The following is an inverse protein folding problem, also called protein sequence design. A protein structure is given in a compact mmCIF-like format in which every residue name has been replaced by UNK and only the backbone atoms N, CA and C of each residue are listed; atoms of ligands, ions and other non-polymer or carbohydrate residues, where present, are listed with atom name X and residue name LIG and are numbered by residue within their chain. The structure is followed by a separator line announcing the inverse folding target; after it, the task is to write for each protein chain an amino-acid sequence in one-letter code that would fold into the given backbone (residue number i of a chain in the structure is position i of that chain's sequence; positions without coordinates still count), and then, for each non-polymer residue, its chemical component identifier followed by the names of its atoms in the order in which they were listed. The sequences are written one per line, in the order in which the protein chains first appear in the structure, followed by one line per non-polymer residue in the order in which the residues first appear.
data_IF_143679146297
#
_entry.id   IF_143679146297
#
_cell.length_a   1.000
_cell.length_b   1.000
_cell.length_c   1.000
_cell.angle_alpha   90.00
_cell.angle_beta   90.00
_cell.angle_gamma   90.00
#
_symmetry.space_group_name_H-M   'P 1'
#
loop_
_entity.id
_entity.type
_entity.pdbx_description
1 polymer ?
#
# COMPACT_ATOMS: atom_id res chain seq x y z
N UNK A 1 -49.56 12.12 36.98
CA UNK A 1 -48.37 11.72 36.31
C UNK A 1 -48.68 11.01 35.34
N UNK A 2 -49.42 11.38 34.44
CA UNK A 2 -49.69 10.50 33.11
C UNK A 2 -48.59 10.81 31.67
N UNK A 3 -47.92 12.02 31.83
CA UNK A 3 -47.21 12.53 30.23
C UNK A 3 -46.05 12.23 30.38
N UNK A 4 -45.52 11.65 31.35
CA UNK A 4 -43.60 11.21 31.48
C UNK A 4 -43.21 10.23 30.44
N UNK A 5 -43.89 9.09 30.20
CA UNK A 5 -43.88 7.78 29.43
C UNK A 5 -43.80 8.26 27.92
N UNK A 6 -44.84 8.90 27.26
CA UNK A 6 -44.57 9.44 26.26
C UNK A 6 -43.08 10.20 25.56
N UNK A 7 -42.81 10.92 26.03
CA UNK A 7 -41.63 11.98 26.33
C UNK A 7 -40.12 11.07 26.02
N UNK A 8 -40.26 10.09 26.95
CA UNK A 8 -39.08 9.02 27.27
C UNK A 8 -38.59 8.51 25.78
N UNK A 9 -40.21 8.03 25.27
CA UNK A 9 -40.12 6.90 23.79
C UNK A 9 -40.05 7.99 22.52
N UNK A 10 -39.95 9.07 22.72
CA UNK A 10 -39.96 10.44 21.33
C UNK A 10 -38.25 10.41 21.99
N UNK A 11 -37.65 11.08 22.88
CA UNK A 11 -36.56 10.77 23.13
C UNK A 11 -35.56 9.99 22.49
N UNK A 12 -36.00 8.72 23.14
CA UNK A 12 -35.36 7.53 22.18
C UNK A 12 -35.39 7.05 20.97
N UNK A 13 -36.45 7.70 20.38
CA UNK A 13 -36.63 7.55 18.86
C UNK A 13 -35.31 8.07 18.07
N UNK A 14 -35.33 9.74 18.12
CA UNK A 14 -34.51 10.67 18.46
C UNK A 14 -32.70 10.18 18.12
N UNK A 15 -32.83 9.68 18.94
CA UNK A 15 -30.79 9.15 19.29
C UNK A 15 -30.91 8.02 18.18
N UNK A 16 -31.65 7.21 17.70
CA UNK A 16 -31.41 6.11 16.82
C UNK A 16 -30.75 6.55 15.45
N UNK A 17 -31.36 7.56 14.84
CA UNK A 17 -31.43 8.04 13.01
C UNK A 17 -29.98 8.42 13.27
N UNK A 18 -28.75 8.81 14.36
CA UNK A 18 -27.23 9.11 13.44
C UNK A 18 -26.53 7.95 13.08
N UNK A 19 -27.08 7.02 12.29
CA UNK A 19 -26.06 6.15 11.61
C UNK A 19 -25.95 6.58 10.23
N UNK A 20 -24.91 7.10 10.07
CA UNK A 20 -24.05 7.55 8.90
C UNK A 20 -23.59 6.06 8.41
N UNK A 21 -24.19 6.00 7.38
CA UNK A 21 -23.95 4.53 6.26
C UNK A 21 -22.67 4.95 5.59
N UNK A 22 -21.58 4.41 6.02
CA UNK A 22 -20.03 4.36 5.47
C UNK A 22 -19.78 3.87 4.37
N UNK A 23 -20.03 4.24 3.04
CA UNK A 23 -19.73 3.70 1.89
C UNK A 23 -18.75 3.13 1.49
N UNK A 24 -17.44 3.58 1.61
CA UNK A 24 -16.26 2.46 1.82
C UNK A 24 -15.90 2.40 2.99
N UNK A 25 -15.61 1.07 3.78
CA UNK A 25 -14.92 0.51 4.56
C UNK A 25 -13.50 -0.35 3.72
N UNK A 26 -12.76 -0.38 4.55
CA UNK A 26 -11.34 -0.24 4.23
C UNK A 26 -11.27 -1.22 5.71
N UNK A 27 -10.38 -2.67 5.93
CA UNK A 27 -9.49 -3.31 6.37
C UNK A 27 -8.28 -3.67 6.33
N UNK A 28 -7.37 -3.59 7.35
CA UNK A 28 -6.14 -4.44 6.83
C UNK A 28 -5.96 -5.16 7.78
N UNK A 29 -5.41 -6.93 7.25
CA UNK A 29 -4.99 -7.61 8.09
C UNK A 29 -3.49 -8.53 7.71
N UNK A 30 -2.79 -8.76 8.60
CA UNK A 30 -1.66 -8.98 8.65
C UNK A 30 -1.92 -11.11 7.73
N UNK A 31 -0.89 -11.49 7.35
CA UNK A 31 -1.08 -12.98 6.98
C UNK A 31 0.83 -13.42 7.11
N UNK A 32 -0.13 -14.43 8.25
CA UNK A 32 1.47 -15.11 9.21
C UNK A 32 0.54 -16.59 9.15
N UNK A 33 1.27 -17.63 9.60
CA UNK A 33 0.77 -18.78 9.53
C UNK A 33 -0.17 -18.99 11.30
N UNK A 34 -0.17 -17.84 11.74
CA UNK A 34 -0.90 -17.79 12.69
C UNK A 34 -2.14 -17.84 12.43
N UNK A 35 -2.51 -17.47 11.46
CA UNK A 35 -3.97 -16.98 10.41
C UNK A 35 -4.54 -18.21 9.83
N UNK A 36 -3.66 -19.71 9.94
CA UNK A 36 -3.64 -20.89 9.56
C UNK A 36 -5.03 -21.68 10.39
N UNK A 37 -5.60 -22.21 9.93
CA UNK A 37 -6.62 -23.22 11.03
C UNK A 37 -5.58 -24.06 11.45
N UNK A 38 -5.27 -25.08 10.44
CA UNK A 38 -3.85 -26.29 10.50
C UNK A 38 -2.70 -26.20 11.50
N UNK A 39 -2.75 -24.43 11.67
CA UNK A 39 -1.69 -24.52 12.49
C UNK A 39 -2.27 -24.44 13.97
N UNK A 40 -3.48 -24.59 14.29
CA UNK A 40 -3.97 -24.49 15.19
C UNK A 40 -4.76 -26.46 15.84
N UNK A 41 -4.95 -26.90 15.04
CA UNK A 41 -5.19 -28.05 15.04
C UNK A 41 -4.02 -29.12 14.54
N UNK A 42 -2.92 -28.30 14.63
CA UNK A 42 -1.77 -29.75 14.47
C UNK A 42 -2.16 -30.53 13.04
N UNK A 43 -2.63 -30.10 12.43
CA UNK A 43 -2.59 -31.12 11.07
C UNK A 43 -1.55 -30.39 9.92
N UNK A 44 -0.74 -31.76 9.49
CA UNK A 44 0.09 -31.88 8.65
C UNK A 44 -0.72 -30.92 7.28
N UNK A 45 -0.14 -30.09 7.01
CA UNK A 45 -0.05 -28.61 6.01
C UNK A 45 0.90 -28.59 5.19
N UNK A 46 1.50 -28.37 3.69
CA UNK A 46 2.04 -27.71 3.30
C UNK A 46 2.51 -26.48 3.05
N UNK A 47 1.34 -25.73 3.68
CA UNK A 47 1.38 -24.15 3.62
C UNK A 47 1.87 -23.63 4.93
N UNK A 48 2.10 -24.61 6.15
CA UNK A 48 2.69 -24.56 7.20
C UNK A 48 4.41 -24.31 7.47
N UNK A 49 4.75 -25.16 6.21
CA UNK A 49 6.23 -25.47 6.27
C UNK A 49 7.09 -24.22 5.12
N UNK A 50 5.59 -23.46 4.35
CA UNK A 50 6.47 -22.23 4.00
C UNK A 50 5.05 -21.39 3.61
N UNK A 51 4.81 -20.75 5.46
CA UNK A 51 3.56 -19.82 5.24
C UNK A 51 4.22 -18.43 4.27
N UNK A 52 2.63 -17.93 3.90
CA UNK A 52 2.68 -16.99 3.29
C UNK A 52 2.93 -15.81 4.65
N UNK A 53 3.89 -14.82 4.46
CA UNK A 53 3.48 -13.77 4.87
C UNK A 53 3.83 -12.44 4.64
N UNK A 54 2.95 -11.75 5.01
CA UNK A 54 2.50 -10.16 4.32
C UNK A 54 1.57 -9.47 5.15
N UNK A 55 0.60 -8.52 4.28
CA UNK A 55 -0.26 -8.17 4.74
C UNK A 55 -1.05 -7.66 3.47
N UNK A 56 -2.57 -7.04 3.55
CA UNK A 56 -3.29 -7.18 2.59
C UNK A 56 -4.49 -6.16 2.74
N UNK A 57 -5.12 -5.07 1.96
CA UNK A 57 -5.55 -4.04 1.88
C UNK A 57 -6.96 -4.87 1.43
N UNK A 58 -7.80 -4.68 2.16
CA UNK A 58 -9.19 -5.06 1.79
C UNK A 58 -9.88 -3.73 1.86
N UNK A 59 -10.66 -3.49 0.16
CA UNK A 59 -10.88 -2.04 0.10
C UNK A 59 -12.27 -2.40 -0.55
N UNK A 60 -13.55 -1.99 0.46
CA UNK A 60 -15.06 -2.78 0.06
C UNK A 60 -15.71 -1.38 -0.23
N UNK A 61 -16.45 -1.17 -1.32
CA UNK A 61 -17.59 -0.17 -1.39
C UNK A 61 -18.90 -0.43 -1.54
N UNK A 62 -19.84 0.01 -1.07
CA UNK A 62 -21.02 0.26 -1.29
C UNK A 62 -21.46 1.60 -1.78
N UNK A 63 -21.84 2.18 -2.77
CA UNK A 63 -21.44 3.67 -3.36
C UNK A 63 -23.27 3.82 -3.60
N UNK A 64 -23.78 5.19 -3.08
CA UNK A 64 -25.08 5.61 -3.54
C UNK A 64 -25.33 5.46 -4.65
N UNK A 65 -26.53 5.38 -5.37
CA UNK A 65 -27.19 5.62 -6.21
C UNK A 65 -26.98 6.88 -7.33
N UNK A 66 -26.62 8.20 -6.32
CA UNK A 66 -26.05 9.32 -6.77
C UNK A 66 -25.15 9.26 -7.74
N UNK A 67 -24.26 8.58 -7.38
CA UNK A 67 -22.86 8.06 -8.32
C UNK A 67 -22.97 7.90 -9.72
N UNK A 68 -24.22 7.04 -9.79
CA UNK A 68 -24.21 6.78 -11.13
C UNK A 68 -24.38 7.51 -12.34
N UNK A 69 -24.09 8.93 -11.78
CA UNK A 69 -24.33 10.09 -12.72
C UNK A 69 -23.30 10.67 -13.21
N UNK A 70 -22.16 9.82 -12.53
CA UNK A 70 -20.45 10.17 -13.22
C UNK A 70 -20.67 9.41 -14.72
N UNK A 71 -19.61 9.89 -15.61
CA UNK A 71 -19.64 9.05 -17.06
C UNK A 71 -18.34 8.65 -16.16
N UNK A 72 -17.75 9.32 -15.36
CA UNK A 72 -15.96 8.26 -14.84
C UNK A 72 -16.03 8.47 -13.73
N UNK A 73 -16.70 6.84 -13.47
CA UNK A 73 -15.82 6.71 -12.06
C UNK A 73 -14.58 5.69 -11.74
N UNK A 74 -13.81 6.27 -10.84
CA UNK A 74 -12.68 5.49 -10.74
C UNK A 74 -12.04 5.40 -8.97
N UNK A 75 -11.32 4.22 -8.45
CA UNK A 75 -11.30 4.03 -7.26
C UNK A 75 -9.36 4.26 -7.21
N UNK A 76 -8.87 5.25 -6.52
CA UNK A 76 -7.61 5.65 -6.39
C UNK A 76 -7.21 5.11 -5.04
N UNK A 77 -6.32 4.14 -5.10
CA UNK A 77 -5.56 3.77 -3.89
C UNK A 77 -4.61 3.88 -4.16
N UNK A 78 -3.67 4.84 -2.91
CA UNK A 78 -2.13 5.23 -2.72
C UNK A 78 -1.23 4.54 -1.31
N UNK A 79 -0.45 3.64 -1.30
CA UNK A 79 -0.05 2.88 -0.81
C UNK A 79 1.48 3.69 -0.21
N UNK A 80 1.82 4.03 1.32
CA UNK A 80 2.93 4.11 1.49
C UNK A 80 3.58 2.80 2.03
N UNK A 81 5.08 2.70 1.79
CA UNK A 81 6.15 1.41 2.13
C UNK A 81 6.67 1.94 3.57
N UNK A 82 7.26 0.87 3.93
CA UNK A 82 8.17 1.46 5.80
C UNK A 82 9.66 1.84 4.33
N UNK A 83 9.65 1.07 3.29
CA UNK A 83 11.09 1.70 2.20
C UNK A 83 11.12 3.24 2.02
N UNK A 84 9.84 4.12 2.14
CA UNK A 84 9.20 5.29 1.85
C UNK A 84 8.98 5.14 -0.01
N UNK A 85 8.44 4.23 -0.69
CA UNK A 85 7.90 3.75 -1.57
C UNK A 85 6.59 4.03 -1.18
N UNK A 86 6.28 4.82 -2.44
CA UNK A 86 4.52 5.21 -2.66
C UNK A 86 4.32 4.57 -3.74
N UNK A 87 3.35 3.52 -3.94
CA UNK A 87 2.43 2.59 -5.09
C UNK A 87 0.84 3.52 -5.33
N UNK A 88 0.75 3.58 -6.38
CA UNK A 88 -0.24 4.37 -7.34
C UNK A 88 -1.51 3.25 -7.73
N UNK A 89 -2.43 2.87 -7.59
CA UNK A 89 -3.22 1.59 -8.26
C UNK A 89 -4.70 2.64 -8.53
N UNK A 90 -4.83 2.38 -9.27
CA UNK A 90 -6.04 3.43 -9.53
C UNK A 90 -7.07 2.01 -11.16
N UNK A 91 -8.31 1.93 -10.34
CA UNK A 91 -8.86 1.53 -11.31
C UNK A 91 -10.28 2.23 -11.72
N UNK A 92 -10.72 1.81 -12.84
CA UNK A 92 -12.46 2.10 -13.06
C UNK A 92 -13.16 1.41 -12.65
N UNK A 93 -14.61 1.74 -11.49
CA UNK A 93 -15.24 1.61 -10.66
C UNK A 93 -16.99 0.85 -11.93
N UNK A 94 -17.28 -0.59 -12.00
CA UNK A 94 -18.01 -0.87 -13.21
C UNK A 94 -19.14 -0.81 -12.29
N UNK A 95 -19.39 -1.38 -10.69
CA UNK A 95 -20.27 -1.74 -10.15
C UNK A 95 -20.42 -0.51 -9.21
N UNK A 96 -21.45 -0.30 -8.50
CA UNK A 96 -21.79 0.31 -6.95
C UNK A 96 -21.26 -0.30 -5.76
N UNK A 97 -21.33 -1.78 -6.16
CA UNK A 97 -21.08 -2.65 -4.95
C UNK A 97 -19.35 -3.32 -5.13
N UNK A 98 -18.90 -3.96 -4.59
CA UNK A 98 -17.53 -4.24 -5.22
C UNK A 98 -16.36 -4.50 -3.99
N UNK A 99 -15.45 -5.28 -4.03
CA UNK A 99 -14.20 -5.62 -3.42
C UNK A 99 -13.09 -5.36 -3.96
N UNK A 100 -11.94 -4.80 -3.51
CA UNK A 100 -10.47 -4.96 -3.91
C UNK A 100 -9.84 -5.11 -2.85
N UNK A 101 -8.62 -6.59 -3.08
CA UNK A 101 -7.92 -6.60 -2.20
C UNK A 101 -6.25 -6.24 -2.87
N UNK A 102 -5.35 -5.95 -2.21
CA UNK A 102 -3.87 -5.33 -2.17
C UNK A 102 -3.23 -6.24 -1.37
N UNK A 103 -2.54 -6.89 -2.36
CA UNK A 103 -0.93 -7.55 -1.21
C UNK A 103 0.43 -7.49 -1.22
N UNK A 104 0.49 -7.41 -0.58
CA UNK A 104 1.81 -6.79 -0.33
C UNK A 104 2.69 -8.27 0.63
N UNK A 105 3.10 -9.53 -0.22
CA UNK A 105 3.77 -10.52 0.37
C UNK A 105 4.81 -11.08 0.23
N UNK A 106 5.79 -11.77 0.84
CA UNK A 106 6.89 -12.41 0.62
C UNK A 106 8.16 -11.67 0.72
N UNK A 107 8.94 -12.06 -0.55
CA UNK A 107 9.88 -11.22 -0.46
C UNK A 107 9.32 -9.56 -0.59
N UNK A 108 8.65 -9.08 -0.72
CA UNK A 108 8.43 -7.30 -1.29
C UNK A 108 7.88 -6.99 0.17
N UNK A 109 6.95 -7.83 1.10
CA UNK A 109 6.93 -7.19 2.39
C UNK A 109 8.11 -7.36 3.07
N UNK A 110 8.97 -8.51 2.93
CA UNK A 110 10.38 -8.14 3.69
C UNK A 110 11.34 -7.34 3.69
N UNK A 111 11.09 -7.06 2.14
CA UNK A 111 12.21 -6.31 1.43
C UNK A 111 11.25 -4.62 1.86
N UNK A 112 10.10 -4.11 1.84
CA UNK A 112 9.98 -2.71 2.27
C UNK A 112 9.93 -2.32 3.42
N UNK A 113 9.30 -3.81 4.23
CA UNK A 113 9.20 -3.52 5.91
C UNK A 113 7.60 -3.39 6.03
N UNK A 114 6.84 -3.43 5.26
CA UNK A 114 5.66 -3.95 5.04
C UNK A 114 4.69 -2.65 4.72
N UNK A 115 3.45 -1.93 4.53
CA UNK A 115 2.85 -1.00 4.31
C UNK A 115 2.67 -0.09 5.78
N UNK A 116 3.21 1.17 5.71
CA UNK A 116 2.92 2.10 6.70
C UNK A 116 1.76 2.70 6.93
N UNK A 117 1.43 3.10 5.56
CA UNK A 117 0.00 4.13 5.43
C UNK A 117 -0.41 3.85 4.50
N UNK A 118 -1.67 4.55 4.19
CA UNK A 118 -2.72 3.91 2.87
C UNK A 118 -3.43 5.30 2.92
N UNK A 119 -4.24 5.97 1.49
CA UNK A 119 -5.07 6.52 0.65
C UNK A 119 -6.24 5.62 -0.16
N UNK A 120 -7.23 6.35 0.23
CA UNK A 120 -8.32 5.48 -0.97
C UNK A 120 -9.32 7.02 -1.32
N UNK A 121 -8.98 7.11 -2.41
CA UNK A 121 -9.99 8.36 -2.88
C UNK A 121 -11.16 7.44 -4.35
N UNK A 122 -12.49 7.74 -4.00
CA UNK A 122 -13.38 7.77 -5.13
C UNK A 122 -13.07 8.98 -6.35
N UNK A 123 -12.99 8.84 -7.51
CA UNK A 123 -12.86 10.01 -8.23
C UNK A 123 -13.74 9.71 -9.23
N UNK A 124 -15.00 11.17 -9.19
CA UNK A 124 -15.70 11.13 -9.98
C UNK A 124 -15.96 11.95 -11.16
N UNK A 125 -15.27 11.80 -12.63
CA UNK A 125 -15.25 12.95 -13.67
C UNK A 125 -14.15 13.70 -13.00
N UNK A 126 -12.71 13.42 -12.33
CA UNK A 126 -12.11 13.75 -12.58
C UNK A 126 -12.15 14.16 -10.77
N UNK A 127 -13.20 14.53 -10.28
CA UNK A 127 -13.24 15.38 -8.91
C UNK A 127 -12.84 14.62 -7.95
N UNK A 128 -12.67 14.47 -6.81
CA UNK A 128 -12.86 13.39 -5.54
C UNK A 128 -14.08 13.68 -5.07
N UNK A 129 -14.63 12.70 -4.59
CA UNK A 129 -15.99 12.62 -4.28
C UNK A 129 -15.98 12.27 -3.22
N UNK A 130 -15.28 11.38 -2.23
CA UNK A 130 -15.19 10.56 -1.42
C UNK A 130 -13.98 10.31 -0.59
N UNK A 131 -13.23 10.84 0.44
CA UNK A 131 -11.74 10.36 0.81
C UNK A 131 -11.79 9.21 1.93
N UNK A 132 -11.23 8.37 2.36
CA UNK A 132 -10.87 7.91 3.41
C UNK A 132 -8.68 7.66 3.41
N UNK A 133 -8.80 8.48 4.73
CA UNK A 133 -7.17 7.95 5.27
C UNK A 133 -7.11 7.28 6.38
N UNK A 134 -6.17 6.71 5.97
CA UNK A 134 -5.53 5.85 7.75
C UNK A 134 -4.91 6.45 8.47
N UNK A 135 -4.90 6.62 10.18
CA UNK A 135 -5.04 7.75 10.69
C UNK A 135 -3.96 8.38 10.78
N UNK A 136 -2.86 7.27 10.49
CA UNK A 136 -1.02 7.79 10.33
C UNK A 136 -0.83 8.66 9.04
N UNK A 137 -1.61 8.75 8.04
CA UNK A 137 -1.76 9.44 6.71
C UNK A 137 -1.84 10.64 6.87
N UNK A 138 -0.42 11.53 6.95
CA UNK A 138 -0.35 12.88 6.64
C UNK A 138 0.27 13.50 4.98
N UNK A 139 -0.48 14.60 4.70
CA UNK A 139 0.00 14.47 3.38
C UNK A 139 1.47 15.56 3.13
N UNK A 140 2.46 15.24 2.04
CA UNK A 140 4.06 15.31 2.48
C UNK A 140 4.03 16.83 1.88
N UNK A 141 4.53 17.69 2.90
CA UNK A 141 5.04 19.11 2.67
C UNK A 141 6.25 18.48 1.38
N UNK A 142 5.64 18.91 0.42
CA UNK A 142 6.87 19.56 -0.45
C UNK A 142 7.33 20.79 -0.74
N UNK A 143 8.68 21.20 -0.49
CA UNK A 143 9.24 22.73 -0.62
C UNK A 143 9.50 22.78 -2.30
N UNK A 144 8.80 23.93 -2.65
CA UNK A 144 9.70 24.12 -3.69
C UNK A 144 11.06 25.08 -3.70
N UNK A 145 12.04 24.59 -3.32
CA UNK A 145 13.50 24.95 -3.69
C UNK A 145 13.75 26.00 -4.77
N UNK A 146 13.61 27.02 -5.01
CA UNK A 146 13.69 27.37 -5.78
C UNK A 146 15.41 27.30 -6.42
N UNK A 147 16.21 26.53 -7.32
CA UNK A 147 16.92 26.34 -7.64
C UNK A 147 17.51 27.35 -8.32
N UNK A 148 18.25 28.26 -7.18
CA UNK A 148 19.35 29.22 -7.30
C UNK A 148 20.53 28.44 -8.64
N UNK A 149 20.21 29.39 -10.02
CA UNK A 149 21.20 29.25 -11.01
C UNK A 149 22.45 29.26 -10.27
N UNK A 150 23.32 28.07 -9.96
CA UNK A 150 24.82 28.36 -9.88
C UNK A 150 25.03 29.01 -11.18
N UNK A 151 25.30 30.39 -11.44
CA UNK A 151 25.76 31.57 -12.58
C UNK A 151 26.86 31.32 -12.33
N UNK A 152 27.21 30.82 -13.63
CA UNK A 152 28.77 30.15 -14.04
C UNK A 152 29.48 31.13 -13.11
N UNK A 153 30.44 30.52 -12.78
CA UNK A 153 31.86 31.10 -11.80
C UNK A 153 32.72 30.67 -13.07
N UNK A 154 32.63 31.28 -14.47
CA UNK A 154 33.44 31.13 -15.27
C UNK A 154 34.90 31.42 -14.77
N UNK A 155 35.27 30.38 -14.36
CA UNK A 155 37.38 30.69 -13.62
C UNK A 155 37.76 30.61 -15.05
N UNK A 156 37.88 31.04 -16.02
CA UNK A 156 38.90 31.41 -16.98
C UNK A 156 40.36 31.84 -15.97
N UNK A 157 41.45 30.74 -16.51
CA UNK A 157 42.64 30.61 -16.18
C UNK A 157 42.92 30.16 -14.05
N UNK A 158 44.28 29.39 -13.92
CA UNK A 158 45.05 29.31 -14.37
C UNK A 158 45.78 27.59 -13.95
N UNK A 159 46.14 26.68 -14.81
CA UNK A 159 47.15 26.10 -14.11
C UNK A 159 47.48 25.71 -12.78
N UNK A 160 47.03 24.52 -12.00
CA UNK A 160 47.69 23.85 -10.91
C UNK A 160 47.30 22.34 -10.76
N UNK A 161 48.43 21.55 -11.03
CA UNK A 161 48.67 20.32 -10.67
C UNK A 161 47.54 19.33 -10.02
N UNK A 162 47.40 18.87 -11.16
CA UNK A 162 46.30 17.32 -10.67
C UNK A 162 46.80 16.35 -9.22
N UNK A 163 46.22 16.32 -8.46
CA UNK A 163 46.53 15.69 -7.46
C UNK A 163 46.15 14.42 -7.98
N UNK A 164 46.87 13.55 -7.92
CA UNK A 164 46.64 12.48 -8.44
C UNK A 164 45.97 11.42 -6.90
N UNK A 165 44.55 10.76 -6.92
CA UNK A 165 44.43 10.28 -5.50
C UNK A 165 44.54 8.98 -5.92
N UNK A 166 45.88 8.26 -5.75
CA UNK A 166 46.03 6.88 -6.48
C UNK A 166 45.30 6.08 -4.94
N UNK A 167 43.99 5.47 -5.33
CA UNK A 167 43.31 4.55 -4.44
C UNK A 167 44.03 3.13 -4.56
N UNK A 168 44.93 2.85 -3.44
CA UNK A 168 45.77 1.57 -3.23
C UNK A 168 44.46 0.62 -3.13
N UNK A 169 44.21 -0.24 -4.11
CA UNK A 169 43.22 -1.63 -3.67
C UNK A 169 43.78 -2.06 -3.00
N UNK A 170 43.94 -3.72 -3.01
CA UNK A 170 42.66 -4.71 -2.51
C UNK A 170 42.99 -5.69 -1.00
N UNK A 171 42.24 -5.51 0.08
CA UNK A 171 42.23 -6.92 0.78
C UNK A 171 41.42 -8.16 0.24
N UNK A 172 42.31 -8.69 0.05
CA UNK A 172 42.30 -9.91 -0.38
C UNK A 172 41.78 -11.07 1.17
N UNK A 173 40.96 -11.41 1.71
CA UNK A 173 40.64 -12.40 2.09
C UNK A 173 40.23 -13.47 1.26
N UNK A 174 41.63 -14.24 1.31
CA UNK A 174 41.41 -15.91 0.75
C UNK A 174 41.14 -16.91 2.09
N UNK A 175 40.10 -17.70 2.33
CA UNK A 175 39.20 -18.29 2.91
C UNK A 175 38.55 -19.35 2.50
N UNK A 176 38.90 -20.34 1.47
CA UNK A 176 38.36 -21.87 1.49
C UNK A 176 36.84 -22.21 1.05
N UNK A 177 36.85 -22.73 -0.61
CA UNK A 177 36.15 -23.46 -1.11
C UNK A 177 35.93 -24.95 -0.01
N UNK A 178 34.07 -24.86 -0.47
CA UNK A 178 33.64 -26.03 -0.94
C UNK A 178 33.03 -26.46 -1.93
N UNK A 179 33.17 -27.32 -3.00
CA UNK A 179 32.70 -27.40 -4.01
C UNK A 179 31.63 -28.36 -4.27
N UNK A 180 30.83 -28.44 -4.88
CA UNK A 180 29.65 -29.20 -5.06
C UNK A 180 29.23 -28.90 -6.39
N UNK A 181 29.31 -29.48 -7.58
CA UNK A 181 27.97 -29.16 -8.59
C UNK A 181 27.09 -29.83 -8.97
N UNK A 182 26.09 -28.76 -9.39
CA UNK A 182 24.77 -29.26 -10.50
C UNK A 182 24.07 -27.76 -10.94
N UNK A 183 24.58 -27.31 -12.15
CA UNK A 183 23.81 -27.59 -13.01
C UNK A 183 22.42 -27.07 -13.14
N UNK A 184 21.82 -26.11 -13.40
CA UNK A 184 20.55 -26.14 -14.49
C UNK A 184 20.47 -24.40 -14.17
N UNK A 185 21.00 -23.68 -15.47
CA UNK A 185 20.11 -22.23 -15.47
C UNK A 185 18.64 -22.44 -15.85
N UNK A 186 18.35 -22.29 -15.46
CA UNK A 186 17.06 -21.24 -15.48
C UNK A 186 17.03 -19.88 -14.83
N UNK A 187 17.28 -18.73 -15.94
CA UNK A 187 17.00 -17.49 -15.72
C UNK A 187 15.05 -16.82 -16.04
N UNK A 188 14.80 -17.69 -14.87
CA UNK A 188 13.31 -17.17 -14.82
C UNK A 188 13.39 -15.09 -14.76
N UNK A 189 13.31 -13.96 -15.22
CA UNK A 189 12.85 -13.09 -14.93
C UNK A 189 11.56 -13.00 -14.14
N UNK A 190 11.44 -13.16 -12.88
CA UNK A 190 10.21 -12.70 -11.87
C UNK A 190 10.12 -11.34 -11.66
N UNK A 191 8.86 -10.69 -13.17
CA UNK A 191 8.44 -9.67 -13.74
C UNK A 191 7.50 -9.77 -11.92
N UNK A 192 7.60 -9.18 -10.72
CA UNK A 192 7.20 -8.95 -9.62
C UNK A 192 5.27 -8.54 -10.14
N UNK A 193 4.89 -9.45 -10.20
CA UNK A 193 3.14 -9.76 -10.77
C UNK A 193 2.51 -9.61 -9.60
N UNK A 194 1.65 -8.20 -9.67
CA UNK A 194 0.74 -7.45 -8.79
C UNK A 194 -0.79 -8.29 -8.99
N UNK A 195 -1.10 -9.74 -8.58
CA UNK A 195 -1.97 -10.49 -9.10
C UNK A 195 -3.14 -9.55 -8.57
N UNK A 196 -3.71 -9.08 -9.38
CA UNK A 196 -5.18 -8.39 -9.26
C UNK A 196 -6.36 -9.14 -9.37
N UNK A 197 -7.03 -9.78 -8.53
CA UNK A 197 -8.20 -10.43 -8.54
C UNK A 197 -9.24 -9.29 -7.81
N UNK A 198 -10.21 -8.76 -9.04
CA UNK A 198 -11.54 -8.30 -9.21
C UNK A 198 -12.39 -9.50 -8.89
N UNK A 199 -13.20 -9.35 -7.42
CA UNK A 199 -14.33 -10.27 -7.52
C UNK A 199 -15.50 -9.11 -7.70
N UNK A 200 -16.40 -9.73 -8.87
CA UNK A 200 -17.86 -8.89 -9.08
C UNK A 200 -18.47 -10.40 -8.40
N UNK A 201 -19.07 -9.70 -7.11
CA UNK A 201 -20.64 -9.86 -6.67
C UNK A 201 -21.71 -10.16 -7.24
#
# INVERSE_FOLDING_TARGET
MKYFIPLYLLALSLCTSSCVRQHLTIQTHYLSHENLASYYVFTPDPHLDNPIIGQRILVQWALPSSYLNYQELQLSLIVRLHDRKEEKISFPIKNMTGSYLYYLINDAYCASGGIATYKVDVIGDGCVVETWKHPLWVDLITFDIPQTQADSCTSSGTDAKQLVYQSVGPIIFLGSTMRSNSSSDKKANAKAASFNVVFSA
#
